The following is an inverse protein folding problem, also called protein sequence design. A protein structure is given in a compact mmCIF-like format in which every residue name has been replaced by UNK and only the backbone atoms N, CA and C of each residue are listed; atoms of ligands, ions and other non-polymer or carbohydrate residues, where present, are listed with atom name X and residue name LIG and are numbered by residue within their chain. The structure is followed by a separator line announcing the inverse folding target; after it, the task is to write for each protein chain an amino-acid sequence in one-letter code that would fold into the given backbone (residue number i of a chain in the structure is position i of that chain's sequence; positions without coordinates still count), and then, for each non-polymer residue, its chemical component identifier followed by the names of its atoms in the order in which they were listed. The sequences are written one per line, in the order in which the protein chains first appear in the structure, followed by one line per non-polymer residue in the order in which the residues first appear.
data_IF_011800142049
#
_entry.id   IF_011800142049
#
_cell.length_a   1.000
_cell.length_b   1.000
_cell.length_c   1.000
_cell.angle_alpha   90.00
_cell.angle_beta   90.00
_cell.angle_gamma   90.00
#
_symmetry.space_group_name_H-M   'P 1'
#
loop_
_entity.id
_entity.type
_entity.pdbx_description
1 polymer ?
#
# COMPACT_ATOMS: atom_id res chain seq x y z
N UNK A 1 4.56 -96.28 47.49
CA UNK A 1 5.62 -96.29 46.87
C UNK A 1 4.89 -95.84 45.88
N UNK A 2 4.31 -94.55 44.99
CA UNK A 2 4.86 -93.05 44.88
C UNK A 2 3.68 -92.38 43.85
N UNK A 3 3.20 -91.56 44.67
CA UNK A 3 3.33 -89.79 44.39
C UNK A 3 2.96 -89.72 42.84
N UNK A 4 1.73 -89.03 43.05
CA UNK A 4 1.10 -87.81 42.43
C UNK A 4 1.16 -87.17 40.86
N UNK A 5 0.83 -86.69 39.86
CA UNK A 5 0.56 -85.01 40.30
C UNK A 5 -0.14 -84.73 38.69
N UNK A 6 -1.15 -83.33 39.34
CA UNK A 6 -1.18 -82.22 38.13
C UNK A 6 -2.01 -83.10 37.29
N UNK A 7 -3.35 -81.94 36.73
CA UNK A 7 -3.97 -81.08 36.64
C UNK A 7 -3.23 -79.79 35.91
N UNK A 8 -3.56 -80.23 34.38
CA UNK A 8 -3.41 -78.94 33.49
C UNK A 8 -4.78 -78.19 33.77
N UNK A 9 -4.35 -77.08 34.28
CA UNK A 9 -5.02 -75.45 34.56
C UNK A 9 -5.11 -74.65 32.91
N UNK A 10 -5.84 -74.32 32.70
CA UNK A 10 -6.13 -73.04 32.58
C UNK A 10 -5.19 -71.88 31.43
N UNK A 11 -5.54 -71.41 30.20
CA UNK A 11 -5.74 -70.23 30.60
C UNK A 11 -6.36 -69.89 28.86
N UNK A 12 -7.31 -68.86 29.19
CA UNK A 12 -8.27 -67.91 27.89
C UNK A 12 -7.99 -66.89 28.56
N UNK A 13 -6.55 -65.91 28.19
CA UNK A 13 -7.22 -64.16 27.78
C UNK A 13 -5.86 -64.24 27.15
N UNK A 14 -5.69 -63.72 26.21
CA UNK A 14 -4.71 -63.01 25.17
C UNK A 14 -5.40 -62.24 24.50
N UNK A 15 -6.31 -61.46 24.73
CA UNK A 15 -6.90 -60.14 23.27
C UNK A 15 -7.05 -58.60 23.89
N UNK A 16 -6.10 -57.94 23.32
CA UNK A 16 -6.58 -56.53 23.05
C UNK A 16 -6.14 -55.54 24.54
N UNK A 17 -4.97 -55.20 24.18
CA UNK A 17 -4.41 -53.78 24.62
C UNK A 17 -3.88 -52.60 24.03
N UNK A 18 -4.11 -53.04 22.81
CA UNK A 18 -3.53 -52.35 21.85
C UNK A 18 -4.07 -50.98 21.29
N UNK A 19 -4.94 -50.84 21.21
CA UNK A 19 -6.01 -49.55 20.72
C UNK A 19 -5.87 -48.73 21.44
N UNK A 20 -5.62 -48.26 23.06
CA UNK A 20 -5.66 -47.15 23.98
C UNK A 20 -4.79 -46.25 23.80
N UNK A 21 -3.32 -46.65 23.52
CA UNK A 21 -2.03 -45.69 23.76
C UNK A 21 -1.97 -45.09 22.03
N UNK A 22 -2.71 -45.54 20.64
CA UNK A 22 -2.67 -45.08 19.46
C UNK A 22 -3.35 -43.52 19.75
N UNK A 23 -4.55 -44.10 20.43
CA UNK A 23 -5.82 -42.95 20.18
C UNK A 23 -5.23 -41.64 21.17
N UNK A 24 -4.76 -42.22 22.35
CA UNK A 24 -4.11 -41.18 22.87
C UNK A 24 -2.47 -40.36 22.14
N UNK A 25 -2.02 -41.23 21.69
CA UNK A 25 -0.83 -40.54 20.80
C UNK A 25 -1.44 -39.92 19.76
N UNK A 26 -2.43 -40.24 19.25
CA UNK A 26 -3.10 -39.49 17.97
C UNK A 26 -3.55 -38.10 18.57
N UNK A 27 -4.22 -37.60 19.54
CA UNK A 27 -5.14 -37.12 20.19
C UNK A 27 -4.10 -35.85 20.53
N UNK A 28 -2.89 -36.66 21.19
CA UNK A 28 -1.83 -35.85 21.48
C UNK A 28 -1.06 -34.96 20.06
N UNK A 29 -1.03 -35.46 18.88
CA UNK A 29 -0.37 -35.08 17.62
C UNK A 29 -1.71 -33.82 17.25
N UNK A 30 -3.00 -34.11 17.02
CA UNK A 30 -4.13 -33.38 17.29
C UNK A 30 -3.74 -32.13 17.90
N UNK A 31 -3.65 -32.35 19.13
CA UNK A 31 -3.36 -30.79 20.44
C UNK A 31 -2.26 -30.46 19.83
N UNK A 32 -1.15 -30.66 19.54
CA UNK A 32 0.12 -30.09 18.96
C UNK A 32 -0.26 -29.17 17.72
N UNK A 33 -1.02 -30.10 16.72
CA UNK A 33 -1.07 -29.70 15.48
C UNK A 33 -2.27 -28.15 15.84
N UNK A 34 -3.25 -28.50 16.74
CA UNK A 34 -4.10 -26.76 17.13
C UNK A 34 -3.23 -25.94 17.40
N UNK A 35 -2.05 -26.46 18.45
CA UNK A 35 -1.35 -24.95 19.08
C UNK A 35 -0.36 -24.73 17.58
N UNK A 36 -0.20 -25.50 16.71
CA UNK A 36 0.72 -24.67 15.90
C UNK A 36 -0.19 -23.70 15.18
N UNK A 37 -1.24 -24.11 14.65
CA UNK A 37 -2.29 -23.61 14.23
C UNK A 37 -2.55 -22.19 14.68
N UNK A 38 -2.73 -22.33 15.94
CA UNK A 38 -3.50 -21.34 17.04
C UNK A 38 -2.16 -20.22 16.38
N UNK A 39 -1.01 -20.80 16.89
CA UNK A 39 0.50 -19.55 16.64
C UNK A 39 0.15 -19.08 15.28
N UNK A 40 0.34 -20.14 14.37
CA UNK A 40 0.51 -19.22 13.12
C UNK A 40 -0.28 -18.04 12.58
N UNK A 41 -1.87 -18.65 13.34
CA UNK A 41 -3.01 -17.78 12.97
C UNK A 41 -2.79 -16.08 13.97
N UNK A 42 -1.83 -16.25 15.08
CA UNK A 42 -1.85 -15.04 15.85
C UNK A 42 -0.66 -14.17 15.38
N UNK A 43 0.37 -14.82 14.41
CA UNK A 43 1.40 -14.02 13.99
C UNK A 43 0.93 -13.88 12.42
N UNK A 44 -0.26 -14.37 11.93
CA UNK A 44 -0.73 -13.85 10.56
C UNK A 44 -1.41 -12.71 10.77
N UNK A 45 -2.06 -12.73 12.04
CA UNK A 45 -3.00 -11.45 12.13
C UNK A 45 -2.79 -9.83 12.06
N UNK A 46 -1.21 -9.63 12.44
CA UNK A 46 -0.54 -8.30 12.22
C UNK A 46 0.13 -8.20 10.93
N UNK A 47 -0.29 -9.37 9.40
CA UNK A 47 -0.01 -9.14 8.36
C UNK A 47 -1.24 -8.79 7.76
N UNK A 48 -2.81 -9.32 8.07
CA UNK A 48 -3.84 -8.84 7.62
C UNK A 48 -4.52 -7.67 8.20
N UNK A 49 -3.83 -7.24 9.40
CA UNK A 49 -4.26 -6.17 9.58
C UNK A 49 -3.67 -4.83 9.09
N UNK A 50 -3.47 -4.65 8.03
CA UNK A 50 -2.75 -3.41 7.24
C UNK A 50 -4.10 -2.58 8.01
N UNK A 51 -3.59 -1.65 8.51
CA UNK A 51 -4.50 -0.81 9.22
C UNK A 51 -5.26 0.03 7.75
N UNK A 52 -6.27 0.12 7.77
CA UNK A 52 -7.06 1.43 6.29
C UNK A 52 -6.14 2.51 6.71
N UNK A 53 -5.46 2.91 7.67
CA UNK A 53 -4.30 4.27 7.20
C UNK A 53 -3.38 3.86 6.37
N UNK A 54 -2.99 2.76 6.21
CA UNK A 54 -1.77 3.03 4.90
C UNK A 54 -2.89 2.45 3.39
N UNK A 55 -4.12 2.54 3.19
CA UNK A 55 -5.04 3.30 2.22
C UNK A 55 -4.52 4.50 2.57
N UNK A 56 -3.91 5.39 1.72
CA UNK A 56 -3.57 6.85 1.44
C UNK A 56 -4.71 7.74 2.13
N UNK A 57 -4.29 8.45 2.69
CA UNK A 57 -5.76 9.36 3.52
C UNK A 57 -6.21 9.76 2.08
N UNK A 58 -7.77 9.74 3.02
CA UNK A 58 -8.89 10.22 1.77
C UNK A 58 -8.56 10.94 0.73
N UNK A 59 -8.15 10.91 -0.63
CA UNK A 59 -7.37 11.81 -1.61
C UNK A 59 -8.75 13.15 -2.27
N UNK A 60 -8.13 14.23 -1.50
CA UNK A 60 -9.28 15.10 -2.08
C UNK A 60 -8.97 14.88 -3.90
N UNK A 61 -9.84 14.72 -4.47
CA UNK A 61 -9.88 14.57 -6.09
C UNK A 61 -8.78 15.73 -6.58
N UNK A 62 -9.71 17.33 -6.16
CA UNK A 62 -8.93 17.85 -6.73
C UNK A 62 -7.64 18.10 -6.71
N UNK A 63 -6.81 17.58 -5.28
CA UNK A 63 -5.50 18.06 -5.06
C UNK A 63 -4.61 16.95 -5.90
N UNK A 64 -5.71 15.51 -6.19
CA UNK A 64 -4.59 14.58 -6.90
C UNK A 64 -4.44 15.30 -8.49
N UNK A 65 -5.98 15.89 -8.85
CA UNK A 65 -5.21 16.48 -9.52
C UNK A 65 -4.87 17.61 -10.16
N UNK A 66 -4.73 18.52 -9.16
CA UNK A 66 -3.65 19.52 -8.99
C UNK A 66 -2.22 18.89 -8.94
N UNK A 67 -1.50 18.04 -8.34
CA UNK A 67 -0.84 16.97 -8.57
C UNK A 67 -0.22 16.78 -9.72
N UNK A 68 -1.34 15.88 -10.58
CA UNK A 68 -1.24 15.54 -11.79
C UNK A 68 -0.73 16.79 -12.94
N UNK A 69 -1.50 17.72 -12.62
CA UNK A 69 -1.59 18.86 -13.80
C UNK A 69 -0.16 19.41 -13.46
N UNK A 70 0.24 19.39 -11.99
CA UNK A 70 1.86 19.73 -11.53
C UNK A 70 2.78 19.40 -12.59
N UNK A 71 2.50 18.05 -12.84
CA UNK A 71 3.61 17.40 -13.57
C UNK A 71 3.53 16.82 -14.82
N UNK A 72 2.04 17.61 -15.39
CA UNK A 72 2.19 17.76 -16.43
C UNK A 72 2.75 18.86 -17.15
N UNK A 73 2.67 20.05 -16.69
CA UNK A 73 3.78 21.23 -17.23
C UNK A 73 4.82 21.27 -16.62
N UNK A 74 5.29 20.94 -15.76
CA UNK A 74 6.45 21.11 -15.56
C UNK A 74 7.58 19.96 -16.41
N UNK A 75 6.83 18.56 -16.51
CA UNK A 75 7.43 17.24 -17.89
C UNK A 75 7.29 18.55 -19.37
N UNK A 76 6.01 19.31 -19.53
CA UNK A 76 6.05 19.75 -21.02
C UNK A 76 7.12 21.05 -20.87
N UNK A 77 7.38 21.57 -20.02
CA UNK A 77 8.59 22.53 -19.63
C UNK A 77 10.08 21.88 -19.62
N UNK A 78 9.89 20.92 -19.23
CA UNK A 78 11.82 19.99 -18.92
C UNK A 78 11.35 19.96 -20.77
N UNK A 79 10.54 19.32 -21.46
CA UNK A 79 11.02 18.77 -22.86
C UNK A 79 10.98 19.95 -23.91
N UNK A 80 10.66 21.22 -23.42
CA UNK A 80 10.77 22.52 -24.48
C UNK A 80 12.25 23.76 -23.70
N UNK A 81 12.65 23.01 -22.70
CA UNK A 81 14.08 23.57 -21.95
C UNK A 81 13.34 25.24 -21.29
N UNK A 82 12.46 25.16 -21.20
CA UNK A 82 11.55 26.33 -20.06
C UNK A 82 10.93 27.11 -20.83
N UNK A 83 10.70 26.65 -22.24
CA UNK A 83 10.24 27.72 -23.05
C UNK A 83 8.48 27.51 -22.79
N UNK A 84 7.67 28.62 -22.29
CA UNK A 84 6.38 28.35 -21.93
C UNK A 84 5.58 28.72 -22.71
N UNK A 85 5.93 28.90 -24.29
CA UNK A 85 5.22 29.13 -25.15
C UNK A 85 5.05 28.05 -26.03
N UNK A 86 6.11 27.21 -25.80
CA UNK A 86 6.32 25.70 -26.75
C UNK A 86 5.64 25.07 -25.58
N UNK A 87 5.81 24.89 -24.09
CA UNK A 87 4.96 23.92 -23.56
C UNK A 87 3.47 24.48 -23.42
N UNK A 88 3.04 25.58 -23.41
CA UNK A 88 1.46 25.45 -23.75
C UNK A 88 1.43 25.11 -24.86
N UNK A 89 2.04 24.73 -26.17
CA UNK A 89 1.29 24.16 -27.73
C UNK A 89 1.61 22.70 -27.27
N UNK A 90 2.23 21.93 -26.74
CA UNK A 90 2.97 20.97 -26.39
C UNK A 90 1.68 19.95 -25.64
N UNK A 91 1.14 21.12 -24.53
CA UNK A 91 -0.07 20.75 -23.88
C UNK A 91 -1.44 21.28 -24.20
N UNK A 92 -1.60 21.58 -25.72
CA UNK A 92 -2.96 22.14 -26.17
C UNK A 92 -3.23 22.71 -25.82
N UNK A 93 -2.71 23.85 -24.62
CA UNK A 93 -3.62 25.11 -23.73
C UNK A 93 -3.31 26.25 -25.06
N UNK A 94 -3.69 27.45 -24.59
CA UNK A 94 -3.40 28.71 -24.80
C UNK A 94 -2.61 28.97 -23.89
N UNK A 95 -1.53 30.06 -23.58
CA UNK A 95 -0.32 30.29 -23.18
C UNK A 95 -0.85 31.31 -21.98
N UNK A 96 -1.78 31.97 -22.28
CA UNK A 96 -2.27 32.48 -20.97
C UNK A 96 -2.92 32.09 -19.72
N UNK A 97 -3.72 30.48 -20.35
CA UNK A 97 -4.14 29.73 -19.44
C UNK A 97 -2.74 29.15 -18.40
N UNK A 98 -1.57 28.57 -19.43
CA UNK A 98 -0.33 27.89 -18.65
C UNK A 98 0.09 29.31 -17.35
N UNK A 99 0.42 30.55 -18.32
CA UNK A 99 1.27 31.51 -17.45
C UNK A 99 -0.06 31.94 -16.53
N UNK A 100 -1.32 31.45 -16.21
CA UNK A 100 -1.97 31.48 -15.33
C UNK A 100 -2.04 30.35 -14.01
N UNK A 101 -1.62 28.98 -14.82
CA UNK A 101 -1.46 27.83 -13.91
C UNK A 101 0.12 27.62 -13.42
N UNK A 102 0.51 28.35 -14.34
CA UNK A 102 1.86 28.84 -13.24
C UNK A 102 2.29 29.38 -12.30
N UNK A 103 1.53 31.04 -12.11
CA UNK A 103 1.25 31.50 -11.22
C UNK A 103 0.80 30.96 -9.74
N UNK A 104 -0.25 30.14 -10.03
CA UNK A 104 -1.34 29.15 -9.61
C UNK A 104 -0.80 28.37 -8.43
N UNK A 105 0.04 27.42 -8.95
CA UNK A 105 1.45 26.44 -8.82
C UNK A 105 2.69 27.27 -8.12
N UNK A 106 2.89 28.32 -8.24
CA UNK A 106 4.09 28.75 -7.86
C UNK A 106 5.44 28.27 -8.25
N UNK A 107 4.84 27.74 -9.84
CA UNK A 107 6.03 27.10 -10.69
C UNK A 107 6.85 28.09 -11.02
N UNK A 108 8.44 28.02 -11.01
CA UNK A 108 9.67 28.53 -11.73
C UNK A 108 10.09 28.06 -12.94
N UNK A 109 10.10 29.45 -13.83
CA UNK A 109 10.68 28.49 -15.06
C UNK A 109 12.14 28.52 -15.12
N UNK A 110 12.67 29.50 -14.65
CA UNK A 110 14.26 29.70 -14.99
C UNK A 110 14.81 28.18 -14.53
N UNK A 111 14.55 27.14 -13.67
CA UNK A 111 15.20 26.30 -13.30
C UNK A 111 15.15 24.90 -14.36
N UNK A 112 14.56 25.49 -15.11
CA UNK A 112 14.06 24.00 -16.30
C UNK A 112 15.27 24.74 -17.67
N UNK A 113 15.83 25.33 -17.43
CA UNK A 113 17.06 25.91 -18.52
C UNK A 113 18.45 25.45 -18.39
N UNK A 114 18.43 24.05 -17.77
CA UNK A 114 19.91 23.24 -17.79
C UNK A 114 19.50 21.56 -17.61
N UNK A 115 19.72 20.56 -18.52
CA UNK A 115 19.85 19.48 -18.94
C UNK A 115 18.47 18.73 -17.61
N UNK A 116 17.61 17.76 -18.58
CA UNK A 116 17.06 16.97 -18.37
C UNK A 116 17.63 16.04 -17.03
N UNK A 117 16.99 16.28 -15.99
CA UNK A 117 17.55 15.00 -15.03
C UNK A 117 16.98 13.50 -15.35
N UNK A 118 17.41 12.57 -16.06
CA UNK A 118 16.65 11.51 -15.85
C UNK A 118 16.86 10.39 -14.64
N UNK A 119 16.01 10.45 -13.69
CA UNK A 119 15.71 9.97 -13.16
C UNK A 119 14.76 10.28 -11.80
N UNK A 120 13.51 10.10 -11.79
CA UNK A 120 12.61 9.40 -10.66
C UNK A 120 12.68 10.51 -9.41
N UNK A 121 13.51 11.07 -8.61
CA UNK A 121 13.37 11.08 -7.15
C UNK A 121 13.95 12.38 -7.09
N UNK A 122 13.79 13.89 -7.62
CA UNK A 122 14.07 15.06 -7.33
C UNK A 122 12.53 15.98 -7.09
N UNK A 123 11.49 15.10 -7.47
CA UNK A 123 10.15 15.97 -7.44
C UNK A 123 9.53 15.78 -6.18
N UNK A 124 10.21 14.98 -4.92
CA UNK A 124 9.14 14.59 -3.84
C UNK A 124 9.46 15.55 -2.79
N UNK A 125 10.59 16.82 -2.79
CA UNK A 125 11.59 17.63 -1.87
C UNK A 125 10.78 18.91 -1.87
N UNK A 126 10.05 18.78 -3.88
CA UNK A 126 9.93 20.17 -3.66
C UNK A 126 8.30 20.72 -3.36
N UNK A 127 7.83 19.75 -3.18
CA UNK A 127 5.91 19.69 -3.15
C UNK A 127 5.65 20.30 -1.45
N UNK A 128 6.35 19.69 -0.89
CA UNK A 128 5.87 19.66 0.70
C UNK A 128 5.97 20.98 1.62
N UNK A 129 6.39 22.20 0.80
CA UNK A 129 6.43 23.67 1.68
C UNK A 129 5.32 24.48 0.85
N UNK A 130 3.72 24.46 0.95
CA UNK A 130 2.91 25.33 1.42
C UNK A 130 1.74 24.53 1.94
N UNK A 131 1.84 24.73 3.26
CA UNK A 131 0.26 25.52 3.77
C UNK A 131 -0.51 26.14 3.45
N UNK A 132 -1.61 26.20 2.91
CA UNK A 132 -2.33 27.50 3.09
C UNK A 132 -2.08 28.32 2.28
N UNK A 133 -3.04 28.02 1.19
CA UNK A 133 -3.65 29.48 0.41
C UNK A 133 -5.03 28.92 -0.19
N UNK A 134 -5.77 29.44 0.68
CA UNK A 134 -7.04 29.86 0.68
C UNK A 134 -7.26 31.43 0.18
N UNK A 135 -8.10 31.83 -0.96
CA UNK A 135 -8.52 32.97 -1.12
C UNK A 135 -8.54 33.02 -2.51
N UNK A 136 -9.12 33.59 -3.11
CA UNK A 136 -9.15 34.24 -4.96
C UNK A 136 -10.29 33.98 -5.61
N UNK A 137 -11.63 34.66 -4.54
CA UNK A 137 -13.01 35.50 -5.66
C UNK A 137 -13.00 36.51 -6.55
N UNK A 138 -13.11 35.64 -7.42
CA UNK A 138 -13.26 36.50 -9.07
C UNK A 138 -14.22 37.41 -9.12
N UNK A 139 -14.49 38.61 -8.77
CA UNK A 139 -15.57 39.72 -9.00
C UNK A 139 -15.86 39.63 -10.50
N UNK A 140 -17.03 39.57 -10.88
CA UNK A 140 -17.62 39.41 -12.78
C UNK A 140 -18.04 41.03 -12.34
N UNK A 141 -17.25 41.14 -13.49
CA UNK A 141 -16.64 43.08 -14.18
C UNK A 141 -18.64 43.21 -14.63
N UNK A 142 -19.29 43.87 -13.98
CA UNK A 142 -20.06 44.38 -14.47
C UNK A 142 -20.43 44.69 -16.54
N UNK A 143 -21.22 44.47 -17.70
CA UNK A 143 -20.82 44.85 -18.50
C UNK A 143 -21.96 46.28 -18.38
N UNK A 144 -21.11 47.06 -18.72
CA UNK A 144 -22.11 48.66 -19.08
C UNK A 144 -22.61 48.39 -20.63
N UNK A 145 -23.95 48.80 -20.47
CA UNK A 145 -24.22 49.08 -22.20
C UNK A 145 -25.21 50.02 -21.77
#
# INVERSE_FOLDING_TARGET
MESKTSVEQKNPDALSESGGQDVASQKLRIGIVKELAARLLQELMPLTDVPESRLRPSFDFYDEVRHFEINLIVSALARTGGNQLRAARLLGLKATTLHSKLKLYNITTKIYGVAAPGDGEAYSNLVRLSPDNHSGARHKRAKSR
#
